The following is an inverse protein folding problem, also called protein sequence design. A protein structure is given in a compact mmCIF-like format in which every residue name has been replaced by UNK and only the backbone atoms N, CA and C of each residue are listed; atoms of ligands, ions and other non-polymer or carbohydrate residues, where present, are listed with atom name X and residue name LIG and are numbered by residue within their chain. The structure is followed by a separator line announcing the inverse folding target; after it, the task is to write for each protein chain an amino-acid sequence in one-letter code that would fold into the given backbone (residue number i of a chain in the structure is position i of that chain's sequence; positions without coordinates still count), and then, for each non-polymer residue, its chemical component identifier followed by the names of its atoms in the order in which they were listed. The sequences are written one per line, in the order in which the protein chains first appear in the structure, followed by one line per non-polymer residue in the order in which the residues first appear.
data_IF_304426482486
#
_entry.id   IF_304426482486
#
_cell.length_a   1.000
_cell.length_b   1.000
_cell.length_c   1.000
_cell.angle_alpha   90.00
_cell.angle_beta   90.00
_cell.angle_gamma   90.00
#
_symmetry.space_group_name_H-M   'P 1'
#
loop_
_entity.id
_entity.type
_entity.pdbx_description
1 polymer ?
#
# COMPACT_ATOMS: atom_id res chain seq x y z
N UNK A 1 -5.21 0.91 -18.25
CA UNK A 1 -5.47 1.15 -16.63
C UNK A 1 -5.28 2.44 -15.93
N UNK A 2 -6.50 2.87 -14.98
CA UNK A 2 -5.65 4.54 -14.48
C UNK A 2 -4.20 4.31 -14.04
N UNK A 3 -3.63 5.31 -14.40
CA UNK A 3 -1.76 5.23 -13.80
C UNK A 3 -1.80 5.38 -12.56
N UNK A 4 -2.73 5.73 -11.13
CA UNK A 4 -2.86 5.45 -10.37
C UNK A 4 -4.61 4.78 -9.81
N UNK A 5 -3.99 4.10 -8.62
CA UNK A 5 -5.15 3.39 -7.89
C UNK A 5 -5.20 3.47 -6.46
N UNK A 6 -6.16 3.83 -5.60
CA UNK A 6 -6.19 3.85 -4.81
C UNK A 6 -6.75 2.56 -4.16
N UNK A 7 -6.06 1.64 -2.60
CA UNK A 7 -6.52 0.53 -2.42
C UNK A 7 -6.01 0.49 -1.12
N UNK A 8 -6.98 -0.31 -0.09
CA UNK A 8 -7.15 -0.18 1.77
C UNK A 8 -5.86 -0.99 1.68
N UNK A 9 -4.90 -0.60 2.98
CA UNK A 9 -3.62 -1.37 3.66
C UNK A 9 -4.38 -2.05 4.35
N UNK A 10 -4.04 -3.19 4.43
CA UNK A 10 -3.96 -4.18 5.41
C UNK A 10 -2.84 -4.63 5.48
N UNK A 11 -1.71 -4.36 5.79
CA UNK A 11 -0.85 -5.09 6.16
C UNK A 11 0.70 -4.89 5.94
N UNK A 12 1.99 -5.24 6.32
CA UNK A 12 2.59 -5.12 5.91
C UNK A 12 3.92 -6.11 5.88
N UNK A 13 4.50 -6.85 4.78
CA UNK A 13 5.22 -8.02 5.25
C UNK A 13 6.77 -7.50 6.08
N UNK A 14 7.09 -9.01 6.04
CA UNK A 14 8.51 -9.05 6.80
C UNK A 14 9.56 -8.81 5.72
N UNK A 15 9.44 -8.53 4.32
CA UNK A 15 10.40 -7.93 3.31
C UNK A 15 9.79 -6.50 3.21
N UNK A 16 9.38 -5.77 3.99
CA UNK A 16 8.68 -4.04 3.65
C UNK A 16 7.52 -3.91 2.59
N UNK A 17 7.13 -4.91 1.84
CA UNK A 17 6.44 -4.77 0.39
C UNK A 17 4.59 -4.86 1.85
N UNK A 18 3.69 -3.27 1.11
CA UNK A 18 2.89 -3.29 1.35
C UNK A 18 2.01 -3.83 1.08
N UNK A 19 0.69 -4.45 1.79
CA UNK A 19 -0.19 -5.21 1.23
C UNK A 19 -1.69 -4.87 1.23
N UNK A 20 -2.38 -4.72 0.60
CA UNK A 20 -3.16 -3.83 0.15
C UNK A 20 -4.51 -4.92 -0.45
N UNK A 21 -5.84 -4.49 -0.32
CA UNK A 21 -7.12 -5.30 -0.47
C UNK A 21 -7.40 -4.31 -1.72
N UNK A 22 -7.89 -5.04 -2.75
CA UNK A 22 -8.60 -4.18 -3.78
C UNK A 22 -9.99 -3.99 -3.74
N UNK A 23 -10.98 -3.32 -4.25
CA UNK A 23 -12.52 -3.00 -3.92
C UNK A 23 -12.77 -4.32 -4.48
N UNK A 24 -12.39 -5.20 -5.25
CA UNK A 24 -12.80 -6.90 -5.43
C UNK A 24 -12.61 -7.98 -4.59
N UNK A 25 -12.57 -7.57 -3.20
CA UNK A 25 -11.45 -8.30 -1.98
C UNK A 25 -10.52 -8.89 -2.25
N UNK A 26 -9.70 -8.71 -3.70
CA UNK A 26 -8.61 -9.51 -3.81
C UNK A 26 -7.54 -8.69 -2.78
N UNK A 27 -6.77 -9.15 -2.55
CA UNK A 27 -4.94 -9.28 -1.54
C UNK A 27 -3.86 -8.98 -2.61
N UNK A 28 -3.19 -7.99 -2.46
CA UNK A 28 -1.42 -7.91 -3.24
C UNK A 28 -0.68 -7.59 -2.52
N UNK A 29 0.33 -7.78 -2.43
CA UNK A 29 1.53 -7.35 -2.18
C UNK A 29 2.51 -6.47 -2.99
N UNK A 30 2.88 -5.20 -2.82
CA UNK A 30 2.96 -3.67 -3.88
C UNK A 30 4.70 -3.61 -3.35
N UNK A 31 5.41 -3.34 -4.04
CA UNK A 31 6.40 -2.62 -3.89
C UNK A 31 6.52 -1.51 -3.05
N UNK A 32 7.07 -1.15 -1.81
CA UNK A 32 7.31 -0.02 -1.12
C UNK A 32 8.35 1.31 -1.99
N UNK A 33 7.91 2.24 -2.38
CA UNK A 33 8.99 3.10 -2.59
C UNK A 33 10.06 3.71 -2.38
N UNK A 34 11.05 3.89 -2.32
CA UNK A 34 12.54 4.10 -1.45
C UNK A 34 11.96 5.41 -0.74
N UNK A 35 11.14 6.01 -1.09
CA UNK A 35 10.94 7.58 -0.66
C UNK A 35 10.01 7.35 0.63
N UNK A 36 9.27 6.36 0.47
CA UNK A 36 8.27 6.40 1.59
C UNK A 36 8.58 5.91 2.62
N UNK A 37 8.34 6.74 3.74
CA UNK A 37 8.49 6.93 5.12
C UNK A 37 7.08 5.89 5.53
N UNK A 38 7.09 4.58 5.57
CA UNK A 38 6.15 3.85 6.48
C UNK A 38 6.89 2.29 6.58
N UNK A 39 6.69 2.07 7.88
CA UNK A 39 6.84 1.21 8.78
C UNK A 39 5.81 0.00 8.95
N UNK A 40 5.72 -1.08 9.96
CA UNK A 40 5.13 -1.60 10.49
C UNK A 40 4.06 -0.89 12.14
N UNK A 41 4.99 0.07 12.39
CA UNK A 41 4.81 0.90 13.86
C UNK A 41 3.52 1.94 13.25
N UNK A 42 3.56 2.24 12.21
CA UNK A 42 2.38 2.91 11.58
C UNK A 42 0.90 2.56 11.25
N UNK A 43 0.82 1.17 10.93
CA UNK A 43 0.14 0.58 11.01
C UNK A 43 -1.27 0.88 12.63
N UNK A 44 -0.42 0.46 13.54
CA UNK A 44 -1.07 0.69 14.83
C UNK A 44 -0.51 2.02 15.50
N UNK A 45 -0.96 2.98 14.68
CA UNK A 45 -0.83 4.52 15.14
C UNK A 45 -2.05 5.06 15.50
N UNK A 46 -3.17 3.99 14.35
CA UNK A 46 -4.71 4.58 14.78
C UNK A 46 -5.17 3.11 13.85
N UNK A 47 -5.46 2.39 14.98
CA UNK A 47 -6.28 1.17 14.57
C UNK A 47 -7.45 1.53 14.12
N UNK A 48 -7.88 2.67 14.76
CA UNK A 48 -9.82 2.81 14.39
C UNK A 48 -10.30 3.84 12.62
N UNK A 49 -8.96 3.80 12.03
CA UNK A 49 -9.03 4.79 10.79
C UNK A 49 -8.33 3.48 9.67
N UNK A 50 -9.11 3.89 8.71
CA UNK A 50 -8.52 2.92 7.53
C UNK A 50 -7.39 3.54 6.96
N UNK A 51 -6.15 3.37 6.22
CA UNK A 51 -5.17 3.58 5.56
C UNK A 51 -5.51 3.06 4.21
N UNK A 52 -4.67 4.19 3.25
CA UNK A 52 -5.37 3.84 2.06
C UNK A 52 -3.60 4.17 1.09
N UNK A 53 -3.27 3.30 0.24
CA UNK A 53 -2.40 3.26 -0.83
C UNK A 53 -2.67 3.66 -2.05
N UNK A 54 -1.86 4.73 -2.25
CA UNK A 54 -1.80 4.83 -3.69
C UNK A 54 -0.70 4.67 -4.54
N UNK A 55 -0.84 3.73 -5.22
CA UNK A 55 -0.16 2.71 -5.97
C UNK A 55 -0.03 2.91 -7.67
N UNK A 56 1.32 3.38 -7.98
CA UNK A 56 1.03 3.36 -9.82
C UNK A 56 1.56 1.97 -10.26
N UNK A 57 1.15 1.93 -11.41
CA UNK A 57 0.68 0.75 -11.88
C UNK A 57 1.28 1.06 -13.43
N UNK A 58 1.60 2.34 -13.73
CA UNK A 58 2.95 2.16 -14.73
C UNK A 58 4.05 1.79 -14.63
N UNK A 59 4.84 1.60 -13.29
CA UNK A 59 5.97 0.73 -12.90
C UNK A 59 6.17 -0.62 -13.53
N UNK A 60 7.15 -1.10 -13.57
CA UNK A 60 7.25 -2.24 -14.84
C UNK A 60 6.93 -3.61 -13.15
N UNK A 61 6.62 -2.96 -11.56
CA UNK A 61 6.12 -3.48 -11.02
C UNK A 61 5.35 -2.79 -10.05
N UNK A 62 4.45 -3.06 -9.49
CA UNK A 62 3.30 -2.15 -9.00
C UNK A 62 4.09 -1.71 -7.55
N UNK A 63 3.67 -0.36 -7.58
CA UNK A 63 4.81 0.32 -6.45
C UNK A 63 3.92 1.10 -5.81
N UNK A 64 3.66 1.04 -4.50
CA UNK A 64 3.50 2.32 -3.51
C UNK A 64 4.05 3.34 -3.15
N UNK A 65 3.42 4.33 -3.71
CA UNK A 65 4.02 5.63 -3.53
C UNK A 65 3.53 6.66 -2.59
N UNK A 66 2.24 6.57 -1.89
CA UNK A 66 1.62 7.62 -0.90
C UNK A 66 0.85 6.34 -0.25
N UNK A 67 0.52 6.66 1.19
CA UNK A 67 -0.47 6.09 2.22
C UNK A 67 -1.25 7.63 3.24
N UNK A 68 -2.28 7.25 2.91
CA UNK A 68 -3.04 8.33 3.54
C UNK A 68 -4.47 7.57 4.83
#
# INVERSE_FOLDING_TARGET
MAKEIKQLVIGITREGDIVVKSARGRMYAVKKSADLEFGCEDLFNDVETELYATIDTEAETWECTSIE
#
